data_IF_141431124222
#
_entry.id   IF_141431124222
#
_cell.length_a   1.000
_cell.length_b   1.000
_cell.length_c   1.000
_cell.angle_alpha   90.00
_cell.angle_beta   90.00
_cell.angle_gamma   90.00
#
_symmetry.space_group_name_H-M   'P 1'
#
loop_
_entity.id
_entity.type
_entity.pdbx_description
1 polymer ?
#
# COMPACT_ATOMS: atom_id res chain seq x y z
N UNK A 1 -26.72 -38.85 -19.61
CA UNK A 1 -27.16 -37.14 -20.47
C UNK A 1 -27.55 -36.62 -20.15
N UNK A 2 -28.26 -36.41 -18.14
CA UNK A 2 -28.28 -35.11 -17.35
C UNK A 2 -27.08 -34.50 -17.01
N UNK A 3 -26.31 -35.13 -16.61
CA UNK A 3 -25.26 -34.97 -16.04
C UNK A 3 -24.18 -33.82 -17.32
N UNK A 4 -24.13 -33.94 -18.64
CA UNK A 4 -23.97 -33.07 -19.97
C UNK A 4 -24.79 -31.92 -20.14
N UNK A 5 -25.96 -32.03 -20.08
CA UNK A 5 -27.19 -31.29 -20.08
C UNK A 5 -26.67 -29.92 -18.86
N UNK A 6 -26.28 -30.43 -17.20
CA UNK A 6 -25.81 -30.02 -16.33
C UNK A 6 -24.77 -29.16 -16.40
N UNK A 7 -23.89 -29.74 -17.32
CA UNK A 7 -22.46 -29.22 -17.14
C UNK A 7 -23.04 -27.90 -18.85
N UNK A 8 -23.55 -28.33 -19.80
CA UNK A 8 -23.92 -27.48 -20.92
C UNK A 8 -24.68 -26.13 -19.97
N UNK A 9 -25.44 -26.29 -19.07
CA UNK A 9 -26.13 -25.65 -18.34
C UNK A 9 -25.53 -24.27 -17.73
N UNK A 10 -24.40 -24.81 -16.79
CA UNK A 10 -23.10 -24.08 -15.80
C UNK A 10 -22.12 -23.28 -17.35
N UNK A 11 -22.00 -24.20 -18.15
CA UNK A 11 -20.92 -23.37 -19.23
C UNK A 11 -21.84 -22.22 -19.90
N UNK A 12 -22.97 -22.49 -20.52
CA UNK A 12 -23.89 -21.04 -20.62
C UNK A 12 -24.26 -20.16 -19.62
N UNK A 13 -24.34 -20.36 -18.76
CA UNK A 13 -24.64 -19.21 -17.47
C UNK A 13 -22.93 -18.35 -17.34
N UNK A 14 -21.71 -19.39 -17.42
CA UNK A 14 -20.72 -18.16 -17.01
C UNK A 14 -20.36 -17.31 -17.99
N UNK A 15 -20.84 -17.88 -19.69
CA UNK A 15 -20.55 -17.16 -20.53
C UNK A 15 -21.80 -16.05 -20.68
N UNK A 16 -22.93 -16.39 -20.23
CA UNK A 16 -24.03 -15.22 -20.04
C UNK A 16 -23.61 -14.32 -18.72
N UNK A 17 -23.22 -14.48 -18.04
CA UNK A 17 -22.70 -13.44 -16.82
C UNK A 17 -21.60 -12.90 -17.27
N UNK A 18 -20.75 -13.85 -17.87
CA UNK A 18 -19.22 -12.87 -18.85
C UNK A 18 -19.42 -11.99 -19.37
N UNK A 19 -20.83 -12.39 -20.65
CA UNK A 19 -21.10 -11.32 -21.88
C UNK A 19 -21.55 -10.27 -21.21
N UNK A 20 -22.44 -10.03 -19.63
CA UNK A 20 -24.16 -9.44 -19.41
C UNK A 20 -22.61 -8.33 -18.71
N UNK A 21 -21.62 -8.63 -17.81
CA UNK A 21 -20.60 -8.18 -17.32
C UNK A 21 -19.87 -7.09 -18.22
N UNK A 22 -19.34 -8.01 -19.21
CA UNK A 22 -18.97 -7.13 -20.49
C UNK A 22 -19.24 -5.64 -21.00
N UNK A 23 -20.73 -6.13 -21.50
CA UNK A 23 -21.89 -5.33 -21.83
C UNK A 23 -21.92 -3.84 -20.47
N UNK A 24 -22.26 -4.18 -19.14
CA UNK A 24 -22.09 -3.33 -18.35
C UNK A 24 -21.19 -2.61 -18.18
N UNK A 25 -19.99 -2.78 -18.47
CA UNK A 25 -18.53 -1.99 -18.25
C UNK A 25 -18.78 -1.46 -19.32
N UNK A 26 -18.99 -2.20 -20.93
CA UNK A 26 -18.70 -0.85 -21.54
C UNK A 26 -19.77 0.04 -21.65
N UNK A 27 -20.85 -0.09 -21.46
CA UNK A 27 -21.80 0.70 -21.29
C UNK A 27 -21.87 1.76 -20.14
N UNK A 28 -21.16 1.55 -19.04
CA UNK A 28 -20.75 2.43 -17.79
C UNK A 28 -19.72 3.29 -18.28
N UNK A 29 -18.31 2.80 -19.25
CA UNK A 29 -17.40 3.40 -19.99
C UNK A 29 -17.60 4.38 -20.77
N UNK A 30 -19.27 4.37 -21.99
CA UNK A 30 -19.60 5.00 -22.46
C UNK A 30 -20.23 6.34 -21.99
N UNK A 31 -20.55 6.07 -20.89
CA UNK A 31 -21.50 7.08 -20.25
C UNK A 31 -20.62 8.04 -19.34
N UNK A 32 -19.91 8.00 -18.51
CA UNK A 32 -18.57 8.17 -18.15
C UNK A 32 -17.49 8.82 -19.48
N UNK A 33 -17.52 8.41 -20.21
CA UNK A 33 -17.06 9.07 -21.30
C UNK A 33 -17.75 10.42 -21.81
N UNK A 34 -19.06 10.19 -22.02
CA UNK A 34 -19.95 11.27 -22.03
C UNK A 34 -20.27 12.38 -20.99
N UNK A 35 -20.30 12.06 -19.99
CA UNK A 35 -19.87 12.50 -18.62
C UNK A 35 -18.58 14.01 -18.63
N UNK A 36 -17.87 13.29 -18.94
CA UNK A 36 -16.19 13.64 -18.79
C UNK A 36 -16.48 14.59 -20.04
N UNK A 37 -16.82 14.39 -21.44
CA UNK A 37 -17.00 15.11 -22.71
C UNK A 37 -18.03 16.35 -21.80
N UNK A 38 -18.87 16.41 -21.45
CA UNK A 38 -19.70 17.74 -21.05
C UNK A 38 -19.23 18.48 -19.52
N UNK A 39 -18.23 17.82 -18.88
CA UNK A 39 -17.35 18.45 -17.90
C UNK A 39 -16.27 19.45 -18.85
N UNK A 40 -15.43 18.79 -19.43
CA UNK A 40 -13.92 19.44 -20.57
C UNK A 40 -15.06 20.39 -21.13
N UNK A 41 -16.01 20.77 -21.82
CA UNK A 41 -16.53 21.59 -22.29
C UNK A 41 -16.78 22.84 -21.75
N UNK A 42 -17.77 22.60 -20.07
CA UNK A 42 -17.82 23.21 -19.46
C UNK A 42 -16.66 24.03 -18.27
N UNK A 43 -15.65 23.38 -17.95
CA UNK A 43 -14.16 23.60 -17.64
C UNK A 43 -13.46 24.38 -18.65
N UNK A 44 -13.80 24.07 -19.64
CA UNK A 44 -13.09 25.07 -20.77
C UNK A 44 -13.62 26.26 -20.79
N UNK A 45 -14.70 26.17 -20.22
CA UNK A 45 -15.77 28.15 -20.51
C UNK A 45 -15.55 28.68 -19.17
N UNK A 46 -14.91 27.60 -18.10
CA UNK A 46 -14.67 28.80 -16.84
C UNK A 46 -13.10 28.77 -16.32
N UNK A 47 -12.63 29.63 -16.71
CA UNK A 47 -11.01 30.25 -16.59
C UNK A 47 -10.95 31.03 -15.24
N UNK A 48 -11.03 31.21 -14.10
CA UNK A 48 -10.67 31.66 -12.97
C UNK A 48 -9.57 30.56 -12.29
N UNK A 49 -8.61 31.07 -12.31
CA UNK A 49 -7.29 30.54 -11.01
C UNK A 49 -6.26 32.14 -11.50
N UNK A 50 -6.51 32.17 -10.17
CA UNK A 50 -5.42 33.11 -9.45
C UNK A 50 -3.42 32.67 -9.49
N UNK A 51 -3.47 31.28 -9.75
CA UNK A 51 -2.72 30.76 -8.58
C UNK A 51 -1.53 30.93 -10.52
N UNK A 52 -1.54 30.92 -11.44
CA UNK A 52 -0.80 31.05 -12.51
C UNK A 52 -1.34 31.35 -14.02
N UNK A 53 -1.11 32.06 -14.86
CA UNK A 53 -1.34 33.19 -15.84
C UNK A 53 -2.22 31.88 -16.95
N UNK A 54 -1.43 30.89 -17.54
CA UNK A 54 -1.75 30.39 -18.29
C UNK A 54 -2.19 28.60 -17.70
N UNK A 55 -2.73 29.22 -16.40
CA UNK A 55 -3.39 27.48 -15.85
C UNK A 55 -4.83 27.36 -16.27
N UNK A 56 -4.70 25.98 -17.18
CA UNK A 56 -6.40 25.53 -17.24
C UNK A 56 -5.79 24.42 -16.58
N UNK A 57 -7.25 24.18 -15.29
CA UNK A 57 -7.71 23.05 -14.90
C UNK A 57 -8.86 22.09 -15.44
N UNK A 58 -8.56 20.88 -15.59
CA UNK A 58 -9.80 19.77 -15.08
C UNK A 58 -10.04 18.86 -14.63
N UNK A 59 -10.70 18.79 -13.24
CA UNK A 59 -10.75 17.62 -12.52
C UNK A 59 -11.75 16.44 -13.48
N UNK A 60 -11.56 15.34 -12.95
CA UNK A 60 -12.29 14.04 -12.91
C UNK A 60 -12.92 13.31 -11.46
N UNK A 61 -13.82 13.42 -11.35
CA UNK A 61 -14.33 12.41 -10.06
C UNK A 61 -13.52 10.74 -10.16
N UNK A 62 -12.81 10.52 -9.59
CA UNK A 62 -12.01 9.62 -8.95
C UNK A 62 -11.11 9.37 -10.12
N UNK A 63 -9.82 10.11 -10.29
CA UNK A 63 -9.26 10.19 -11.59
C UNK A 63 -8.15 9.02 -11.49
N UNK A 64 -8.07 8.64 -12.76
CA UNK A 64 -6.60 7.27 -12.91
C UNK A 64 -5.73 7.79 -12.30
N UNK A 65 -5.08 8.95 -12.67
CA UNK A 65 -3.81 9.92 -12.48
C UNK A 65 -4.64 11.25 -12.16
N UNK A 66 -3.60 11.98 -11.53
CA UNK A 66 -3.04 13.56 -11.67
C UNK A 66 -2.44 13.77 -12.89
N UNK A 67 -2.16 14.91 -13.66
CA UNK A 67 -1.17 15.16 -14.76
C UNK A 67 -1.01 16.49 -14.79
N UNK A 68 0.36 17.23 -14.78
CA UNK A 68 0.50 17.98 -14.99
C UNK A 68 1.04 18.21 -16.40
N UNK A 69 0.75 19.42 -17.60
CA UNK A 69 1.27 19.18 -18.92
C UNK A 69 1.58 20.38 -19.19
N UNK A 70 3.19 20.81 -19.53
CA UNK A 70 3.61 22.25 -19.72
C UNK A 70 4.00 21.94 -21.28
N UNK A 71 3.87 22.93 -21.89
CA UNK A 71 3.98 23.58 -23.41
C UNK A 71 3.72 24.80 -23.64
N UNK A 72 4.74 25.41 -24.56
CA UNK A 72 4.65 26.79 -25.05
C UNK A 72 3.37 27.21 -25.86
N UNK A 73 3.10 25.42 -26.39
CA UNK A 73 2.03 25.66 -27.61
C UNK A 73 0.89 25.71 -27.38
N UNK A 74 -0.16 26.27 -27.18
CA UNK A 74 -1.35 26.18 -26.27
C UNK A 74 -2.43 25.36 -27.18
N UNK A 75 -2.39 24.82 -28.46
CA UNK A 75 -3.16 23.96 -29.45
C UNK A 75 -3.12 22.66 -28.82
N UNK A 76 -1.45 22.36 -28.36
CA UNK A 76 -0.80 21.00 -28.19
C UNK A 76 -1.38 20.81 -26.42
N UNK A 77 -1.58 21.70 -25.58
CA UNK A 77 -2.06 21.58 -24.13
C UNK A 77 -3.43 21.17 -24.76
N UNK A 78 -4.48 22.45 -25.14
CA UNK A 78 -5.78 21.71 -25.61
C UNK A 78 -6.16 20.34 -26.04
N UNK A 79 -5.01 19.67 -26.81
CA UNK A 79 -4.77 18.29 -27.55
C UNK A 79 -5.41 17.53 -26.03
N UNK A 80 -4.00 17.41 -25.45
CA UNK A 80 -3.51 16.60 -24.24
C UNK A 80 -4.89 16.35 -23.16
N UNK A 81 -5.43 18.11 -23.19
CA UNK A 81 -7.00 17.69 -21.89
C UNK A 81 -7.69 16.96 -22.31
N UNK A 82 -8.20 17.58 -24.15
CA UNK A 82 -9.46 16.70 -24.97
C UNK A 82 -8.85 15.13 -25.11
N UNK A 83 -7.91 14.43 -24.57
CA UNK A 83 -7.72 13.09 -24.75
C UNK A 83 -7.35 12.41 -23.65
N UNK A 84 -7.22 13.02 -22.31
CA UNK A 84 -6.57 12.73 -21.11
C UNK A 84 -8.05 12.73 -20.43
N UNK A 85 -8.70 13.71 -20.47
CA UNK A 85 -9.69 13.71 -19.54
C UNK A 85 -10.85 12.38 -19.92
N UNK A 86 -11.33 12.37 -21.38
CA UNK A 86 -11.72 11.58 -22.17
C UNK A 86 -11.50 10.37 -21.41
N UNK A 87 -10.15 9.86 -21.29
CA UNK A 87 -9.42 8.37 -20.48
C UNK A 87 -9.71 8.50 -19.16
N UNK A 88 -10.32 9.19 -18.33
CA UNK A 88 -10.55 9.38 -16.85
C UNK A 88 -8.78 10.23 -16.23
N UNK A 89 -8.01 11.08 -16.87
CA UNK A 89 -7.38 11.78 -16.11
C UNK A 89 -8.05 13.02 -15.49
N UNK A 90 -6.96 13.59 -14.40
CA UNK A 90 -7.11 14.91 -13.95
C UNK A 90 -6.55 15.51 -14.79
N UNK A 91 -6.34 16.66 -15.20
CA UNK A 91 -5.11 17.52 -16.17
C UNK A 91 -5.37 18.79 -15.67
N UNK A 92 -4.22 19.45 -15.62
CA UNK A 92 -3.53 20.59 -15.45
C UNK A 92 -2.68 21.07 -16.22
N UNK A 93 -2.63 22.34 -17.26
CA UNK A 93 -1.79 22.76 -18.27
C UNK A 93 -1.52 24.36 -17.76
N UNK A 94 -0.42 24.04 -18.46
CA UNK A 94 0.67 25.92 -18.36
C UNK A 94 1.32 25.75 -19.13
N UNK A 95 1.81 26.87 -19.88
CA UNK A 95 2.29 28.03 -21.07
C UNK A 95 3.80 27.20 -20.67
N UNK A 96 3.93 27.83 -19.32
CA UNK A 96 5.85 28.12 -18.52
C UNK A 96 6.43 26.67 -18.05
N UNK A 97 7.64 26.95 -17.98
CA UNK A 97 8.13 25.94 -17.12
C UNK A 97 8.24 26.50 -15.57
N UNK A 98 8.02 27.74 -15.29
CA UNK A 98 7.99 28.85 -14.41
C UNK A 98 6.32 28.46 -13.52
N UNK A 99 5.58 28.56 -14.20
CA UNK A 99 4.47 28.14 -13.30
C UNK A 99 4.39 26.75 -12.89
N UNK A 100 4.81 25.34 -13.84
CA UNK A 100 4.64 24.27 -14.06
C UNK A 100 5.27 23.65 -12.17
N UNK A 101 6.53 24.39 -12.04
CA UNK A 101 7.40 24.33 -10.45
C UNK A 101 6.66 25.14 -9.48
N UNK A 102 5.84 26.35 -9.55
CA UNK A 102 5.02 26.67 -9.06
C UNK A 102 4.02 26.01 -8.12
N UNK A 103 3.54 25.08 -9.74
CA UNK A 103 2.01 24.30 -8.89
C UNK A 103 2.75 22.64 -8.49
N UNK A 104 4.16 22.36 -8.72
CA UNK A 104 4.54 21.18 -8.53
C UNK A 104 4.49 21.25 -6.89
N UNK A 105 4.57 22.53 -6.29
CA UNK A 105 5.09 22.87 -5.10
C UNK A 105 3.66 23.07 -3.84
N UNK A 106 2.93 23.05 -4.70
CA UNK A 106 1.04 23.57 -3.80
C UNK A 106 0.41 22.20 -4.25
N UNK A 107 0.49 21.38 -5.16
CA UNK A 107 -0.74 20.35 -5.67
C UNK A 107 0.29 19.16 -5.59
N UNK A 108 -0.85 18.26 -5.84
CA UNK A 108 -0.02 16.50 -6.16
C UNK A 108 -0.46 16.33 -7.44
N UNK A 109 0.72 15.82 -7.80
CA UNK A 109 0.94 15.59 -9.71
C UNK A 109 1.72 13.89 -9.60
N UNK A 110 1.04 12.92 -10.35
CA UNK A 110 1.62 11.93 -10.62
C UNK A 110 2.67 11.77 -11.68
N UNK A 111 2.15 12.55 -12.64
CA UNK A 111 3.28 12.44 -13.86
C UNK A 111 2.98 14.28 -14.21
N UNK A 112 4.36 14.87 -14.61
CA UNK A 112 4.45 15.81 -15.22
C UNK A 112 4.83 15.02 -16.76
N UNK A 113 4.15 15.60 -17.62
CA UNK A 113 4.43 15.67 -18.68
C UNK A 113 5.10 17.27 -19.48
N UNK A 114 6.29 17.56 -19.98
CA UNK A 114 7.05 18.62 -20.53
C UNK A 114 7.29 18.65 -21.82
N UNK A 115 7.08 19.05 -22.90
CA UNK A 115 8.05 19.75 -23.84
C UNK A 115 9.44 19.85 -23.54
N UNK A 116 10.13 19.40 -24.62
CA UNK A 116 11.99 19.42 -24.46
C UNK A 116 12.29 20.95 -24.35
N UNK A 117 11.76 21.72 -25.38
CA UNK A 117 12.20 22.89 -25.42
C UNK A 117 11.24 24.07 -25.61
N UNK A 118 11.82 24.48 -24.64
CA UNK A 118 10.32 25.78 -24.53
C UNK A 118 11.51 27.19 -23.68
N UNK A 119 10.91 28.52 -24.63
CA UNK A 119 11.81 29.70 -24.20
C UNK A 119 11.78 29.72 -22.43
N UNK A 120 13.04 30.54 -22.05
CA UNK A 120 13.49 30.32 -20.63
C UNK A 120 14.33 29.06 -20.38
N UNK A 121 13.06 28.48 -19.35
CA UNK A 121 13.12 27.11 -18.68
C UNK A 121 13.17 25.94 -20.03
N UNK A 122 13.51 25.41 -19.81
CA UNK A 122 13.54 24.36 -21.48
C UNK A 122 12.92 22.75 -20.05
N UNK A 123 12.67 22.18 -20.34
CA UNK A 123 12.15 20.81 -20.22
C UNK A 123 13.20 20.04 -19.03
N UNK A 124 14.19 20.44 -20.33
CA UNK A 124 14.97 19.48 -19.14
C UNK A 124 15.47 19.91 -17.86
N UNK A 125 15.61 21.24 -17.81
CA UNK A 125 15.82 21.90 -16.01
C UNK A 125 14.62 21.75 -15.40
N UNK A 126 13.55 21.59 -15.89
CA UNK A 126 12.09 21.71 -15.39
C UNK A 126 12.21 20.22 -14.97
N UNK A 127 12.71 19.08 -15.29
CA UNK A 127 13.02 17.45 -15.09
C UNK A 127 13.95 17.79 -13.82
N UNK A 128 15.02 18.30 -13.59
CA UNK A 128 16.02 18.35 -12.46
C UNK A 128 15.04 19.29 -11.55
N UNK A 129 14.37 20.09 -11.55
CA UNK A 129 14.13 20.99 -10.55
C UNK A 129 12.67 19.92 -9.97
N UNK A 130 11.97 19.80 -10.98
CA UNK A 130 10.91 18.77 -10.28
C UNK A 130 11.31 17.90 -9.47
N UNK A 131 12.60 17.25 -9.85
CA UNK A 131 12.90 15.76 -9.50
C UNK A 131 13.78 15.91 -7.99
N UNK A 132 14.34 17.71 -7.54
CA UNK A 132 14.99 17.91 -6.89
C UNK A 132 14.02 18.21 -5.47
N UNK A 133 12.99 18.67 -6.16
CA UNK A 133 11.94 19.33 -5.41
C UNK A 133 10.53 18.31 -4.64
N UNK A 134 10.20 17.32 -5.63
CA UNK A 134 9.41 16.36 -5.41
C UNK A 134 9.70 14.89 -6.07
N UNK A 135 10.96 14.29 -5.99
CA UNK A 135 11.25 12.71 -6.70
C UNK A 135 10.30 11.55 -7.00
N UNK A 136 9.30 12.13 -6.12
CA UNK A 136 7.87 11.47 -6.11
C UNK A 136 7.46 11.33 -7.67
N UNK A 137 7.22 12.41 -7.94
CA UNK A 137 6.62 12.92 -9.38
C UNK A 137 7.32 12.41 -10.36
N UNK A 138 6.66 11.40 -11.62
CA UNK A 138 7.24 11.02 -13.17
C UNK A 138 7.19 12.06 -13.92
N UNK A 139 8.38 12.49 -14.06
CA UNK A 139 8.29 13.03 -15.48
C UNK A 139 8.78 12.56 -16.57
N UNK A 140 7.55 12.88 -17.97
CA UNK A 140 7.72 12.87 -19.47
C UNK A 140 8.08 13.26 -19.72
N UNK A 141 9.06 13.21 -20.85
CA UNK A 141 9.40 14.16 -22.32
C UNK A 141 8.59 14.39 -23.29
N UNK A 142 8.06 15.52 -23.86
CA UNK A 142 7.33 15.52 -25.16
C UNK A 142 8.41 16.05 -26.21
N UNK A 143 8.70 15.77 -27.25
CA UNK A 143 9.62 16.08 -28.08
C UNK A 143 9.01 15.94 -29.55
N UNK A 144 9.19 17.37 -30.81
CA UNK A 144 9.09 17.41 -31.80
C UNK A 144 10.33 16.68 -32.95
N UNK A 145 11.79 16.70 -31.94
CA UNK A 145 13.00 16.28 -32.55
C UNK A 145 13.46 15.31 -31.43
N UNK A 146 13.13 13.74 -32.07
CA UNK A 146 13.96 12.87 -31.10
C UNK A 146 15.22 12.20 -31.56
N UNK A 147 16.04 13.23 -31.21
CA UNK A 147 17.58 12.80 -31.62
C UNK A 147 17.95 11.94 -30.52
N UNK A 148 18.49 11.12 -30.10
CA UNK A 148 18.56 9.97 -29.71
C UNK A 148 19.80 10.14 -28.70
N UNK A 149 20.52 11.14 -28.87
CA UNK A 149 21.61 12.13 -27.78
C UNK A 149 20.80 12.85 -26.74
N UNK A 150 19.35 13.20 -27.14
CA UNK A 150 18.69 14.04 -26.60
C UNK A 150 17.71 13.35 -25.17
N UNK A 151 17.36 11.64 -26.12
CA UNK A 151 16.88 10.65 -25.14
C UNK A 151 17.46 9.96 -24.16
N UNK A 152 18.83 9.86 -24.23
CA UNK A 152 20.22 9.72 -23.09
C UNK A 152 20.40 10.44 -22.07
N UNK A 153 20.81 11.70 -22.74
CA UNK A 153 20.51 12.38 -21.50
C UNK A 153 19.22 12.99 -20.79
N UNK A 154 18.07 12.88 -21.44
CA UNK A 154 16.84 13.04 -20.41
C UNK A 154 16.71 11.95 -19.79
N UNK A 155 16.92 10.96 -19.74
CA UNK A 155 16.55 9.92 -18.65
C UNK A 155 17.80 10.02 -17.57
N UNK A 156 18.99 9.87 -17.93
CA UNK A 156 20.35 10.56 -16.90
C UNK A 156 19.54 11.41 -16.29
N UNK A 157 18.72 12.46 -16.21
CA UNK A 157 18.29 13.53 -15.51
C UNK A 157 17.16 13.38 -14.46
N UNK A 158 16.90 11.89 -14.84
CA UNK A 158 15.87 11.17 -14.48
C UNK A 158 13.87 11.44 -14.62
N UNK A 159 14.04 11.97 -15.66
CA UNK A 159 12.83 11.16 -16.57
C UNK A 159 12.56 10.02 -16.55
N UNK A 160 11.25 9.55 -17.10
CA UNK A 160 10.64 8.31 -16.70
C UNK A 160 10.34 7.77 -17.84
N UNK A 161 10.26 8.50 -19.52
CA UNK A 161 10.26 8.12 -20.50
C UNK A 161 9.87 9.30 -21.40
N UNK A 162 10.20 8.97 -22.98
CA UNK A 162 9.74 10.16 -23.96
C UNK A 162 8.83 9.96 -24.92
N UNK A 163 7.93 10.76 -25.03
CA UNK A 163 6.90 10.60 -25.91
C UNK A 163 6.85 11.42 -27.29
N UNK A 164 7.62 11.33 -28.71
CA UNK A 164 7.53 11.98 -29.64
C UNK A 164 6.01 13.01 -30.62
N UNK A 165 6.18 13.78 -30.71
CA UNK A 165 5.06 14.55 -31.54
C UNK A 165 5.51 14.79 -32.90
N UNK A 166 4.19 14.65 -33.29
CA UNK A 166 3.00 14.54 -33.48
C UNK A 166 2.70 12.62 -32.93
N UNK A 167 1.47 12.62 -31.99
CA UNK A 167 0.83 11.76 -31.83
C UNK A 167 -0.55 11.89 -32.00
N UNK A 168 -1.13 10.57 -31.84
CA UNK A 168 -2.52 10.27 -31.96
C UNK A 168 -2.85 10.59 -30.74
N UNK A 169 -4.40 10.51 -30.87
CA UNK A 169 -5.13 10.45 -29.46
C UNK A 169 -4.96 9.06 -28.70
N UNK A 170 -4.97 8.14 -29.49
CA UNK A 170 -4.76 6.53 -28.74
C UNK A 170 -3.39 6.33 -28.86
N UNK A 171 -2.35 6.89 -29.35
CA UNK A 171 -1.00 6.96 -28.95
C UNK A 171 -0.74 7.04 -27.22
N UNK A 172 -1.25 8.61 -27.12
CA UNK A 172 -1.04 9.71 -26.21
C UNK A 172 -1.50 8.50 -25.10
N UNK A 173 -3.22 8.24 -25.24
CA UNK A 173 -3.49 7.34 -24.37
C UNK A 173 -2.67 6.07 -23.46
N UNK A 174 -2.73 5.35 -24.93
CA UNK A 174 -1.75 3.85 -24.78
C UNK A 174 -0.64 4.25 -23.88
N UNK A 175 0.29 5.33 -24.09
CA UNK A 175 1.28 5.55 -23.43
C UNK A 175 1.25 6.23 -21.93
N UNK A 176 0.31 6.89 -21.84
CA UNK A 176 0.35 7.63 -20.17
C UNK A 176 -0.17 6.02 -19.51
N UNK A 177 -1.20 5.61 -19.86
CA UNK A 177 -1.19 3.92 -19.87
C UNK A 177 -0.27 3.32 -19.57
N UNK A 178 0.27 2.99 -19.89
CA UNK A 178 1.88 2.11 -20.10
C UNK A 178 2.52 2.80 -19.01
N UNK A 179 2.64 4.09 -19.03
CA UNK A 179 3.39 5.18 -17.77
C UNK A 179 2.40 5.20 -16.47
N UNK A 180 1.68 4.45 -16.20
CA UNK A 180 0.89 4.83 -15.22
C UNK A 180 1.14 2.96 -14.79
N UNK A 181 1.42 2.49 -15.37
CA UNK A 181 1.31 0.85 -14.54
C UNK A 181 2.50 0.64 -14.41
N UNK A 182 3.64 1.10 -15.17
CA UNK A 182 5.03 1.32 -14.82
C UNK A 182 5.48 2.10 -13.46
N UNK A 183 4.61 3.46 -12.70
CA UNK A 183 4.43 3.78 -11.76
C UNK A 183 4.28 2.90 -10.96
N UNK A 184 2.70 1.89 -10.70
CA UNK A 184 1.82 1.74 -10.24
C UNK A 184 3.27 0.24 -9.55
N UNK A 185 3.72 -0.36 -10.88
CA UNK A 185 4.67 -1.23 -10.33
C UNK A 185 5.66 -0.70 -9.60
N UNK A 186 5.83 0.35 -9.94
CA UNK A 186 7.61 0.98 -9.08
C UNK A 186 7.27 1.25 -8.10
N UNK A 187 6.06 1.71 -7.30
CA UNK A 187 5.85 2.42 -6.02
C UNK A 187 5.16 1.14 -5.57
N UNK A 188 4.43 -0.12 -5.70
CA UNK A 188 4.29 -1.19 -5.38
C UNK A 188 5.15 -2.28 -4.77
N UNK A 189 6.38 -1.89 -5.87
CA UNK A 189 7.81 -2.57 -5.35
C UNK A 189 8.56 -1.83 -3.96
N UNK A 190 8.62 -0.54 -4.27
CA UNK A 190 8.91 0.21 -3.00
C UNK A 190 8.35 0.23 -1.57
N UNK A 191 6.74 0.04 -2.07
CA UNK A 191 6.16 -0.40 -0.83
C UNK A 191 5.71 -1.76 -0.06
N UNK A 192 6.61 -2.66 -1.41
CA UNK A 192 6.55 -4.03 -0.83
C UNK A 192 6.97 -4.17 0.96
N UNK A 193 6.39 -5.18 1.49
CA UNK A 193 7.31 -5.26 2.86
C UNK A 193 8.75 -6.03 2.21
N UNK A 194 9.52 -5.83 2.82
CA UNK A 194 11.08 -6.61 2.39
C UNK A 194 11.30 -6.91 4.52
N UNK A 195 11.62 -8.14 4.49
CA UNK A 195 12.40 -8.92 5.43
C UNK A 195 13.91 -8.68 5.53
N UNK A 196 14.24 -8.35 6.85
CA UNK A 196 15.60 -7.38 7.34
C UNK A 196 15.99 -8.61 8.47
N UNK A 197 17.07 -9.10 8.46
CA UNK A 197 17.53 -9.87 9.31
C UNK A 197 18.08 -9.07 10.77
N UNK A 198 17.75 -8.93 11.90
CA UNK A 198 18.54 -8.08 13.01
C UNK A 198 19.13 -8.90 14.10
N UNK A 199 20.11 -8.28 13.96
CA UNK A 199 21.57 -9.24 14.73
C UNK A 199 22.26 -8.00 15.65
N UNK A 200 22.98 -8.24 16.44
CA UNK A 200 23.98 -7.42 16.95
C UNK A 200 24.82 -6.06 16.06
N UNK A 201 25.08 -6.42 15.15
CA UNK A 201 25.69 -5.63 14.54
C UNK A 201 24.81 -4.62 13.50
N UNK A 202 23.20 -5.11 13.21
CA UNK A 202 22.24 -4.58 12.35
C UNK A 202 21.04 -3.83 13.27
N UNK A 203 20.88 -2.88 13.46
CA UNK A 203 19.93 -2.06 13.78
C UNK A 203 18.62 -2.64 13.49
N UNK A 204 17.40 -2.63 14.00
CA UNK A 204 15.56 -2.41 13.58
C UNK A 204 15.59 -1.66 12.80
N UNK A 205 15.16 -1.82 12.04
CA UNK A 205 14.92 -0.81 10.74
C UNK A 205 13.31 -0.63 11.02
N UNK A 206 12.92 1.41 11.73
CA UNK A 206 11.59 1.77 11.47
C UNK A 206 10.64 2.13 10.91
N UNK A 207 11.44 1.67 9.66
CA UNK A 207 10.41 1.28 8.09
C UNK A 207 9.31 0.65 8.42
N UNK A 208 8.16 1.14 8.07
CA UNK A 208 7.13 0.59 7.88
C UNK A 208 7.17 -0.60 7.21
N UNK A 209 7.82 -0.53 5.99
CA UNK A 209 7.91 -1.68 4.65
C UNK A 209 9.44 -2.64 5.10
N UNK A 210 9.50 -2.49 6.25
CA UNK A 210 10.63 -3.38 6.29
C UNK A 210 10.25 -3.93 7.85
N UNK A 211 10.01 -5.71 7.57
CA UNK A 211 10.17 -6.62 8.71
C UNK A 211 11.12 -7.23 9.33
N UNK A 212 11.74 -6.55 10.87
CA UNK A 212 12.71 -7.02 11.49
C UNK A 212 12.34 -8.41 11.74
N UNK A 213 13.47 -9.48 11.53
CA UNK A 213 13.17 -10.71 11.63
C UNK A 213 14.74 -10.85 12.70
N UNK A 214 14.59 -11.90 14.41
CA UNK A 214 15.68 -11.25 14.95
C UNK A 214 16.39 -12.86 14.89
N UNK A 215 17.73 -12.29 14.93
CA UNK A 215 19.03 -13.27 14.64
C UNK A 215 18.85 -14.43 15.81
N UNK A 216 18.98 -14.29 16.96
CA UNK A 216 19.45 -14.91 17.91
C UNK A 216 17.62 -15.62 18.75
N UNK A 217 16.64 -15.38 18.52
CA UNK A 217 15.16 -15.09 19.28
C UNK A 217 14.38 -16.01 18.55
N UNK A 218 13.99 -17.25 19.39
CA UNK A 218 13.11 -18.01 18.76
C UNK A 218 11.68 -17.73 17.99
N UNK A 219 10.80 -17.52 17.40
CA UNK A 219 9.64 -17.36 16.71
C UNK A 219 8.74 -18.33 16.82
N UNK A 220 7.32 -18.38 16.94
CA UNK A 220 6.27 -19.07 16.79
C UNK A 220 5.31 -18.63 15.58
N UNK A 221 4.52 -19.69 14.81
CA UNK A 221 3.81 -19.65 14.08
C UNK A 221 2.69 -18.71 13.97
N UNK A 222 2.28 -18.59 15.48
CA UNK A 222 1.47 -17.73 15.81
C UNK A 222 1.69 -15.94 15.73
N UNK A 223 3.64 -15.90 15.60
CA UNK A 223 4.04 -14.61 15.46
C UNK A 223 4.35 -14.29 16.81
N UNK A 224 4.38 -14.90 17.95
CA UNK A 224 5.02 -14.68 19.13
C UNK A 224 6.59 -15.19 19.38
N UNK A 225 7.52 -14.20 19.51
CA UNK A 225 8.82 -14.74 19.69
C UNK A 225 9.23 -15.14 21.20
N UNK A 226 10.08 -15.70 21.03
CA UNK A 226 11.12 -16.46 22.46
C UNK A 226 12.43 -16.09 22.64
N UNK A 227 12.82 -15.34 23.92
CA UNK A 227 13.91 -14.85 23.78
C UNK A 227 14.56 -15.48 25.27
N UNK A 228 15.35 -16.25 25.39
CA UNK A 228 15.56 -17.57 26.33
C UNK A 228 16.74 -16.58 27.04
N UNK A 229 17.05 -16.36 28.51
CA UNK A 229 17.93 -15.92 28.91
C UNK A 229 19.31 -17.31 29.88
N UNK A 230 20.25 -16.75 30.23
CA UNK A 230 21.13 -17.99 30.74
C UNK A 230 20.68 -18.61 31.95
N UNK A 231 19.53 -17.93 32.52
CA UNK A 231 18.82 -18.83 33.66
C UNK A 231 17.88 -20.11 33.29
N UNK A 232 17.37 -19.89 31.92
CA UNK A 232 16.29 -20.99 31.58
C UNK A 232 14.90 -19.96 31.56
N UNK A 233 14.84 -18.56 31.97
CA UNK A 233 13.90 -18.10 31.75
C UNK A 233 13.15 -17.48 30.17
N UNK A 234 11.74 -17.52 29.83
CA UNK A 234 11.85 -17.44 28.55
C UNK A 234 11.14 -16.08 28.59
N UNK A 235 11.67 -15.34 27.95
CA UNK A 235 10.56 -14.12 27.87
C UNK A 235 9.70 -14.27 26.28
N UNK A 236 8.58 -13.46 26.55
CA UNK A 236 7.94 -14.01 24.75
C UNK A 236 7.41 -12.22 24.90
N UNK A 237 6.75 -12.07 23.54
CA UNK A 237 6.04 -11.15 22.95
C UNK A 237 6.08 -11.07 21.68
N UNK A 238 5.56 -10.06 20.68
CA UNK A 238 5.18 -10.31 19.48
C UNK A 238 5.85 -10.08 18.71
N UNK A 239 5.84 -10.67 17.26
CA UNK A 239 7.33 -10.21 16.35
C UNK A 239 6.82 -8.68 15.94
N UNK A 240 8.10 -8.01 15.00
CA UNK A 240 8.07 -7.31 14.17
C UNK A 240 6.92 -6.89 12.84
N UNK A 241 6.77 -8.47 12.24
CA UNK A 241 5.74 -8.79 11.23
C UNK A 241 4.14 -8.23 12.04
N UNK A 242 3.82 -8.85 13.25
CA UNK A 242 2.84 -9.18 13.57
C UNK A 242 2.49 -7.82 13.88
N UNK A 243 3.07 -6.95 14.77
CA UNK A 243 3.32 -5.31 15.26
C UNK A 243 2.88 -4.51 14.57
N UNK A 244 3.27 -4.89 12.85
CA UNK A 244 3.20 -3.75 11.96
C UNK A 244 1.82 -4.11 10.81
N UNK A 245 1.50 -5.24 10.84
CA UNK A 245 0.61 -5.90 10.40
C UNK A 245 -0.89 -5.41 11.35
N UNK A 246 -1.23 -5.43 12.38
CA UNK A 246 -1.92 -5.30 13.40
C UNK A 246 -1.92 -3.93 14.04
N UNK A 247 -1.71 -3.00 13.42
CA UNK A 247 -1.52 -1.37 13.11
C UNK A 247 -2.21 -0.76 14.53
N UNK A 248 -1.79 0.14 15.32
CA UNK A 248 -2.88 1.08 16.74
C UNK A 248 -3.56 -0.33 17.50
N UNK A 249 -2.18 -0.71 18.11
CA UNK A 249 -2.49 -1.56 19.62
C UNK A 249 -2.91 -0.31 20.52
N UNK A 250 -4.20 -0.46 21.01
CA UNK A 250 -4.53 0.23 22.40
C UNK A 250 -4.39 0.18 23.76
N UNK A 251 -4.18 -1.98 23.92
CA UNK A 251 -4.25 -2.04 25.22
C UNK A 251 -3.21 -3.28 25.13
N UNK A 252 -2.65 -4.16 26.23
CA UNK A 252 -2.54 -5.42 26.20
C UNK A 252 -2.90 -6.15 27.64
N UNK A 253 -3.83 -7.31 27.62
CA UNK A 253 -4.42 -8.31 28.80
C UNK A 253 -3.61 -9.04 29.08
N UNK A 254 -2.20 -8.66 30.21
CA UNK A 254 -1.81 -9.67 30.32
C UNK A 254 -1.91 -11.39 31.45
N UNK A 255 -1.48 -12.13 31.21
CA UNK A 255 -1.36 -13.23 31.94
C UNK A 255 -1.57 -12.67 33.26
N UNK A 256 -2.48 -13.51 34.01
CA UNK A 256 -2.10 -14.16 35.83
C UNK A 256 -0.57 -14.45 35.86
N UNK A 257 0.33 -14.15 36.53
CA UNK A 257 1.46 -14.39 37.09
C UNK A 257 1.18 -15.51 38.18
N UNK A 258 1.97 -16.74 38.03
CA UNK A 258 1.98 -18.15 38.64
C UNK A 258 1.17 -18.80 38.28
N UNK A 259 0.57 -18.52 37.30
CA UNK A 259 -0.52 -19.48 36.56
C UNK A 259 0.04 -20.49 35.36
N UNK A 260 0.32 -21.45 34.91
CA UNK A 260 0.43 -22.61 34.53
C UNK A 260 -0.29 -22.20 33.29
N UNK A 261 0.57 -22.58 32.03
CA UNK A 261 0.01 -22.28 30.82
C UNK A 261 0.35 -23.77 29.70
N UNK A 262 0.04 -24.13 28.75
CA UNK A 262 0.09 -24.77 28.24
C UNK A 262 0.45 -24.47 26.77
N UNK A 263 1.60 -24.77 25.39
CA UNK A 263 1.97 -24.82 24.55
C UNK A 263 0.57 -24.81 23.48
N UNK A 264 0.31 -23.73 22.98
CA UNK A 264 -0.91 -23.35 22.36
C UNK A 264 -2.26 -22.81 23.05
N UNK A 265 -2.16 -23.14 24.21
CA UNK A 265 -3.02 -21.96 24.96
C UNK A 265 -2.95 -20.76 25.47
N UNK A 266 -4.37 -19.50 24.86
CA UNK A 266 -4.22 -18.71 25.41
C UNK A 266 -3.02 -18.11 26.60
N UNK A 267 -2.74 -17.20 25.86
CA UNK A 267 -1.31 -16.37 27.04
C UNK A 267 -1.48 -14.94 27.39
N UNK A 268 -1.67 -14.24 26.19
CA UNK A 268 -1.96 -12.66 26.70
C UNK A 268 -2.84 -11.71 25.26
N UNK A 269 -3.77 -11.14 25.04
CA UNK A 269 -4.26 -10.53 24.51
C UNK A 269 -4.04 -8.75 24.26
N UNK A 270 -4.01 -8.65 22.86
CA UNK A 270 -3.58 -7.04 22.53
C UNK A 270 -5.05 -6.60 21.90
N UNK A 271 -5.36 -5.16 22.22
CA UNK A 271 -6.85 -4.87 21.83
C UNK A 271 -6.86 -3.45 21.45
N UNK A 272 -7.56 -3.17 20.57
CA UNK A 272 -7.96 -1.96 19.81
C UNK A 272 -9.31 -1.81 19.73
N UNK A 273 -10.40 -0.98 20.17
CA UNK A 273 -11.45 -0.80 20.83
C UNK A 273 -12.06 -2.02 21.23
N UNK A 274 -12.92 -2.61 20.49
CA UNK A 274 -13.93 -3.49 21.22
C UNK A 274 -13.08 -4.77 20.18
N UNK A 275 -12.27 -4.85 19.58
CA UNK A 275 -11.60 -5.86 18.98
C UNK A 275 -10.29 -6.04 19.88
N UNK A 276 -10.21 -7.41 19.88
CA UNK A 276 -9.09 -8.41 20.66
C UNK A 276 -8.52 -9.52 19.88
N UNK A 277 -7.10 -9.32 19.70
CA UNK A 277 -6.57 -11.02 19.08
C UNK A 277 -5.67 -11.57 20.40
N UNK A 278 -6.10 -12.91 20.45
CA UNK A 278 -5.72 -13.45 21.62
C UNK A 278 -4.44 -14.83 21.31
N UNK A 279 -3.38 -14.21 21.88
CA UNK A 279 -2.00 -15.03 21.08
C UNK A 279 -1.94 -16.08 22.27
N UNK A 280 -1.69 -17.75 21.54
CA UNK A 280 -1.66 -18.74 22.34
C UNK A 280 0.11 -18.65 22.94
N UNK A 281 0.30 -19.43 24.09
CA UNK A 281 2.11 -19.54 24.55
C UNK A 281 2.69 -20.37 23.49
N UNK A 282 3.98 -20.13 23.23
CA UNK A 282 4.75 -20.77 22.38
C UNK A 282 5.35 -21.82 22.98
N UNK A 283 5.29 -22.22 24.58
CA UNK A 283 6.02 -22.89 25.33
C UNK A 283 4.99 -23.45 26.69
N UNK A 284 5.20 -24.50 26.75
CA UNK A 284 4.38 -25.27 28.23
C UNK A 284 5.26 -24.67 29.38
N UNK A 285 4.83 -23.83 30.08
CA UNK A 285 5.10 -23.41 31.04
C UNK A 285 4.69 -22.61 32.45
N UNK A 286 5.15 -22.14 33.53
CA UNK A 286 4.43 -21.16 34.37
C UNK A 286 4.92 -20.06 34.74
N UNK A 287 4.28 -19.32 33.95
CA UNK A 287 4.43 -17.53 34.24
C UNK A 287 4.56 -16.47 35.22
N UNK A 288 5.90 -16.33 35.21
CA UNK A 288 6.58 -15.67 36.39
C UNK A 288 7.11 -14.28 36.42
N UNK A 289 6.54 -13.30 35.61
CA UNK A 289 5.89 -11.68 35.45
C UNK A 289 5.58 -11.48 34.11
N UNK A 290 5.52 -10.12 34.45
CA UNK A 290 4.84 -9.73 33.40
C UNK A 290 5.14 -8.41 33.16
N UNK A 291 5.21 -7.50 31.95
CA UNK A 291 6.17 -6.21 31.92
C UNK A 291 5.10 -4.88 31.64
N UNK A 292 4.81 -4.60 33.27
CA UNK A 292 4.22 -3.73 33.78
C UNK A 292 4.44 -2.08 33.09
N UNK A 293 5.75 -1.92 32.16
CA UNK A 293 5.89 -0.82 31.57
C UNK A 293 4.91 -0.64 30.37
N UNK A 294 4.45 -1.44 30.13
CA UNK A 294 3.62 -1.19 28.83
C UNK A 294 1.68 -0.22 28.60
N UNK A 295 1.98 -1.18 30.06
CA UNK A 295 1.23 -0.04 30.92
C UNK A 295 0.77 1.51 30.48
N UNK A 296 2.53 1.88 30.77
CA UNK A 296 1.97 3.19 30.64
C UNK A 296 3.50 3.76 29.10
N UNK A 297 3.77 2.87 28.73
CA UNK A 297 4.65 2.96 27.51
C UNK A 297 4.35 2.04 26.52
N UNK A 298 3.28 1.80 26.09
CA UNK A 298 2.63 0.64 25.08
C UNK A 298 3.08 0.73 23.91
N UNK A 299 3.92 1.86 23.23
CA UNK A 299 4.99 2.11 21.98
C UNK A 299 5.76 1.53 22.00
N UNK A 300 6.72 0.66 23.30
CA UNK A 300 7.45 -0.62 23.46
C UNK A 300 7.49 -1.78 22.33
N UNK A 301 6.60 -1.81 22.90
CA UNK A 301 5.88 -3.16 21.70
C UNK A 301 6.68 -2.77 19.88
N UNK A 302 6.37 -1.34 19.20
CA UNK A 302 6.29 -1.42 17.99
C UNK A 302 7.64 -0.68 18.34
N UNK A 303 7.89 -0.26 19.03
CA UNK A 303 9.67 1.06 18.83
C UNK A 303 10.76 -0.22 18.73
N UNK A 304 10.83 -1.62 19.61
CA UNK A 304 11.75 -1.93 20.12
C UNK A 304 11.00 -3.24 20.81
N UNK A 305 10.87 -4.28 19.34
CA UNK A 305 9.86 -5.58 20.25
C UNK A 305 10.44 -6.46 20.77
N UNK A 306 12.15 -6.80 20.33
CA UNK A 306 12.77 -7.77 20.67
C UNK A 306 13.67 -7.34 21.98
N UNK A 307 13.41 -6.27 22.35
CA UNK A 307 14.27 -5.28 23.24
C UNK A 307 13.49 -5.20 25.24
N UNK A 308 12.74 -4.07 24.45
CA UNK A 308 11.79 -3.69 25.53
C UNK A 308 10.30 -4.28 25.70
N UNK A 309 9.76 -4.32 24.26
CA UNK A 309 8.31 -4.79 23.90
C UNK A 309 8.00 -6.32 24.18
N UNK A 310 8.73 -7.21 25.25
CA UNK A 310 8.33 -8.08 26.10
C UNK A 310 7.14 -8.46 26.68
N UNK A 311 6.43 -9.10 26.72
CA UNK A 311 4.86 -9.11 27.33
C UNK A 311 4.57 -9.73 28.72
N UNK A 312 5.48 -11.13 28.80
CA UNK A 312 5.67 -11.30 29.95
C UNK A 312 6.82 -12.85 30.24
N UNK A 313 7.18 -13.20 31.30
CA UNK A 313 8.42 -14.62 31.18
C UNK A 313 7.37 -15.67 31.46
N UNK A 314 8.28 -16.90 30.75
CA UNK A 314 7.86 -17.91 31.29
C UNK A 314 8.72 -18.56 31.96
N UNK A 315 9.10 -19.47 32.94
CA UNK A 315 9.57 -21.07 33.46
C UNK A 315 9.36 -21.92 32.52
N UNK A 316 9.84 -22.26 31.28
CA UNK A 316 9.54 -23.39 30.69
C UNK A 316 9.76 -24.83 30.99
N UNK A 317 8.50 -25.57 31.22
CA UNK A 317 8.55 -27.23 31.75
C UNK A 317 9.07 -28.44 30.65
N UNK A 318 9.15 -28.24 29.06
CA UNK A 318 9.50 -28.67 28.24
C UNK A 318 10.14 -28.13 26.97
N UNK A 319 11.59 -26.98 27.60
CA UNK A 319 11.68 -26.26 27.00
C UNK A 319 12.51 -27.20 25.83
N UNK A 320 13.97 -27.90 25.64
CA UNK A 320 14.05 -28.52 24.84
C UNK A 320 13.25 -29.76 23.85
N UNK A 321 11.91 -30.07 24.17
CA UNK A 321 11.14 -30.73 23.51
C UNK A 321 10.60 -29.91 22.82
N UNK A 322 10.01 -28.89 22.68
CA UNK A 322 9.14 -27.33 22.31
C UNK A 322 9.77 -26.42 21.02
N UNK A 323 11.33 -26.22 21.79
CA UNK A 323 12.29 -25.71 21.43
C UNK A 323 12.61 -25.34 19.73
N UNK A 324 12.39 -26.71 19.49
CA UNK A 324 12.90 -27.26 17.97
C UNK A 324 11.89 -27.53 17.20
N UNK A 325 10.69 -26.99 17.24
CA UNK A 325 9.36 -26.44 16.75
C UNK A 325 8.85 -25.63 16.61
N UNK A 326 10.08 -24.26 16.98
CA UNK A 326 10.09 -22.82 16.80
C UNK A 326 10.91 -22.12 15.72
N UNK A 327 10.95 -21.44 14.92
CA UNK A 327 11.90 -20.67 13.76
C UNK A 327 13.04 -19.63 14.45
N UNK A 328 14.19 -19.73 14.24
CA UNK A 328 15.18 -18.66 14.45
C UNK A 328 16.04 -18.29 13.44
N UNK A 329 16.34 -16.91 13.31
CA UNK A 329 17.55 -17.10 12.74
C UNK A 329 17.27 -16.91 11.09
N UNK A 330 18.71 -16.71 10.27
CA UNK A 330 18.14 -16.44 8.84
C UNK A 330 17.55 -18.03 8.36
N UNK A 331 17.37 -19.13 8.57
CA UNK A 331 16.49 -20.00 8.30
C UNK A 331 14.56 -19.83 8.69
N UNK A 332 14.41 -18.59 9.49
CA UNK A 332 13.27 -18.08 9.67
C UNK A 332 13.03 -16.88 8.07
N UNK A 333 14.09 -16.32 7.41
CA UNK A 333 13.41 -15.78 6.78
C UNK A 333 12.19 -16.05 5.47
N UNK A 334 12.71 -16.80 5.16
CA UNK A 334 11.69 -17.64 3.84
C UNK A 334 10.60 -18.39 4.67
N UNK A 335 10.13 -18.40 5.45
CA UNK A 335 8.99 -18.74 6.24
C UNK A 335 8.74 -16.93 6.21
N UNK A 336 8.91 -16.20 7.04
CA UNK A 336 8.39 -14.95 7.15
C UNK A 336 8.33 -13.93 5.93
N UNK A 337 8.63 -14.01 4.25
CA UNK A 337 8.20 -13.97 3.01
C UNK A 337 7.36 -14.82 2.92
N UNK A 338 6.67 -15.65 3.05
CA UNK A 338 5.65 -16.66 2.82
C UNK A 338 4.34 -16.23 3.97
N UNK A 339 4.58 -15.84 4.71
CA UNK A 339 3.36 -15.79 5.77
C UNK A 339 3.14 -14.23 5.71
N UNK A 340 3.98 -13.21 5.20
CA UNK A 340 4.20 -11.72 4.94
C UNK A 340 2.95 -12.14 3.27
N UNK A 341 3.31 -12.40 2.54
CA UNK A 341 2.79 -12.53 0.45
C UNK A 341 1.58 -12.99 1.09
N UNK A 342 1.32 -14.40 2.37
CA UNK A 342 -0.01 -14.73 1.97
C UNK A 342 -1.08 -13.97 2.98
N UNK A 343 -0.31 -12.75 3.83
CA UNK A 343 -1.20 -12.29 4.63
C UNK A 343 -1.77 -10.92 3.75
N UNK A 344 -0.87 -10.27 2.92
CA UNK A 344 -1.11 -8.88 1.81
C UNK A 344 -1.90 -9.49 0.72
N UNK A 345 -1.76 -10.45 0.45
CA UNK A 345 -2.67 -11.47 -1.17
C UNK A 345 -4.32 -11.64 -0.32
N UNK A 346 -4.21 -11.93 0.71
CA UNK A 346 -5.91 -11.79 1.33
C UNK A 346 -6.19 -10.72 1.45
N UNK A 347 -5.77 -9.93 2.58
CA UNK A 347 -6.05 -8.20 2.79
C UNK A 347 -6.02 -7.72 1.26
N UNK A 348 -5.30 -7.88 0.14
CA UNK A 348 -5.99 -7.12 -1.13
C UNK A 348 -6.58 -7.41 -1.48
N UNK A 349 -7.28 -8.93 -1.50
CA UNK A 349 -8.37 -9.54 -2.30
C UNK A 349 -9.33 -8.98 -1.73
N UNK A 350 -9.43 -8.96 -0.01
CA UNK A 350 -10.84 -8.69 0.73
C UNK A 350 -10.69 -7.00 0.34
N UNK A 351 -9.83 -6.25 0.57
CA UNK A 351 -10.11 -4.92 0.48
C UNK A 351 -10.46 -4.20 -1.40
N UNK A 352 -10.37 -5.36 -2.17
CA UNK A 352 -11.02 -5.07 -3.55
C UNK A 352 -12.46 -5.68 -3.50
N UNK A 353 -13.07 -6.20 -2.65
CA UNK A 353 -14.13 -7.11 -2.61
C UNK A 353 -14.77 -6.13 -2.20
N UNK A 354 -14.61 -5.13 -0.73
CA UNK A 354 -14.97 -4.12 -0.04
C UNK A 354 -15.09 -3.05 -0.87
N UNK A 355 -14.49 -2.78 -1.67
CA UNK A 355 -14.54 -1.29 -2.82
C UNK A 355 -15.42 -1.94 -3.55
N UNK A 356 -15.70 -3.22 -4.23
CA UNK A 356 -16.66 -3.34 -5.48
C UNK A 356 -17.95 -3.21 -4.83
N UNK A 357 -18.48 -3.52 -3.77
CA UNK A 357 -19.73 -3.30 -2.92
C UNK A 357 -19.82 -1.82 -2.47
N UNK A 358 -18.72 -0.87 -2.20
CA UNK A 358 -18.77 0.20 -1.49
C UNK A 358 -18.87 1.40 -2.86
N UNK A 359 -18.96 1.43 -3.84
CA UNK A 359 -18.96 2.22 -4.83
C UNK A 359 -20.23 3.36 -4.86
N UNK A 360 -20.74 3.23 -3.92
CA UNK A 360 -22.09 5.00 -4.03
C UNK A 360 -22.05 5.43 -2.80
N UNK A 361 -21.02 5.38 -1.74
CA UNK A 361 -20.85 6.34 -1.13
C UNK A 361 -19.42 6.58 -0.73
N UNK A 362 -19.19 8.41 -0.93
CA UNK A 362 -18.38 8.86 -0.74
C UNK A 362 -17.69 8.83 0.78
N UNK A 363 -16.52 8.27 1.20
CA UNK A 363 -15.91 8.62 2.11
C UNK A 363 -14.88 9.28 2.63
N UNK A 364 -14.52 9.90 4.09
CA UNK A 364 -13.35 10.78 4.62
C UNK A 364 -12.29 9.81 4.61
N UNK A 365 -11.26 10.41 4.24
CA UNK A 365 -9.61 9.41 4.48
C UNK A 365 -9.62 8.78 5.46
N UNK A 366 -10.04 9.49 6.78
CA UNK A 366 -9.83 8.96 8.16
C UNK A 366 -10.37 7.87 8.05
N UNK A 367 -11.85 7.84 7.82
CA UNK A 367 -12.62 6.53 7.72
C UNK A 367 -11.91 5.31 6.80
N UNK A 368 -11.72 5.33 5.63
CA UNK A 368 -10.71 4.32 4.75
C UNK A 368 -9.65 4.01 5.80
N UNK A 369 -9.11 4.82 6.16
CA UNK A 369 -7.45 4.47 6.80
C UNK A 369 -8.58 3.38 8.10
N UNK A 370 -9.02 3.69 8.88
CA UNK A 370 -9.80 3.12 9.83
C UNK A 370 -10.08 1.76 9.53
N UNK A 371 -10.92 1.97 9.24
CA UNK A 371 -11.29 0.28 7.80
C UNK A 371 -10.65 -0.29 7.60
N UNK A 372 -8.85 0.27 7.06
CA UNK A 372 -8.37 -0.89 6.61
C UNK A 372 -7.52 -1.69 7.53
N UNK A 373 -7.67 -0.32 8.64
CA UNK A 373 -6.93 -1.67 9.99
C UNK A 373 -7.41 -2.41 10.35
N UNK A 374 -8.67 -2.16 10.31
CA UNK A 374 -10.14 -2.50 10.66
C UNK A 374 -9.72 -4.72 10.53
N UNK A 375 -9.69 -4.57 8.73
CA UNK A 375 -9.74 -5.32 7.80
C UNK A 375 -8.11 -6.35 8.18
N UNK A 376 -7.14 -5.43 8.82
CA UNK A 376 -6.06 -6.31 8.50
C UNK A 376 -5.94 -7.01 10.05
N UNK A 377 -7.03 -6.37 11.29
CA UNK A 377 -6.71 -6.71 12.41
C UNK A 377 -7.57 -8.25 12.25
N UNK A 378 -8.46 -8.60 11.67
CA UNK A 378 -9.69 -9.77 10.96
C UNK A 378 -8.89 -10.55 10.35
N UNK A 379 -8.19 -10.00 8.98
CA UNK A 379 -7.28 -11.01 8.23
C UNK A 379 -6.43 -11.90 9.32
N UNK A 380 -5.30 -10.91 9.93
CA UNK A 380 -4.34 -11.19 10.94
C UNK A 380 -4.89 -12.71 12.05
N UNK A 381 -6.11 -12.00 12.61
CA UNK A 381 -6.32 -13.10 13.31
C UNK A 381 -7.01 -14.70 12.61
N UNK A 382 -7.83 -14.56 11.66
CA UNK A 382 -8.09 -15.49 11.10
C UNK A 382 -7.10 -16.48 10.15
N UNK A 383 -5.76 -15.59 10.12
CA UNK A 383 -4.80 -16.19 9.23
C UNK A 383 -4.15 -17.09 10.25
N UNK A 384 -3.53 -16.42 11.51
CA UNK A 384 -2.19 -16.51 12.04
C UNK A 384 -2.46 -17.08 13.53
N UNK A 385 -3.96 -16.82 14.26
CA UNK A 385 -4.10 -16.51 15.68
C UNK A 385 -5.02 -17.97 16.36
N UNK A 386 -5.96 -18.17 14.99
CA UNK A 386 -7.54 -18.41 14.88
C UNK A 386 -8.56 -17.45 15.35
N UNK A 387 -9.97 -17.78 15.16
CA UNK A 387 -11.38 -17.02 15.34
C UNK A 387 -10.83 -16.49 16.67
N UNK A 388 -11.46 -14.89 16.62
CA UNK A 388 -11.25 -14.28 17.90
C UNK A 388 -12.76 -14.64 18.25
N UNK A 389 -12.43 -15.33 19.74
CA UNK A 389 -13.69 -15.60 20.68
C UNK A 389 -13.78 -14.31 21.12
N UNK A 390 -14.74 -13.48 19.92
CA UNK A 390 -15.98 -12.45 20.42
C UNK A 390 -16.57 -12.32 21.79
N UNK A 391 -16.30 -12.10 22.97
CA UNK A 391 -16.54 -12.06 24.06
C UNK A 391 -18.08 -11.95 24.18
N UNK A 392 -19.07 -12.51 24.43
CA UNK A 392 -20.85 -12.53 24.71
C UNK A 392 -20.92 -11.38 25.39
N UNK A 393 -21.40 -10.08 24.45
CA UNK A 393 -21.92 -9.33 25.01
C UNK A 393 -22.19 -9.76 26.75
N UNK A 394 -21.57 -8.69 27.66
CA UNK A 394 -21.81 -8.86 29.22
C UNK A 394 -23.17 -8.71 29.21
N UNK A 395 -24.15 -9.49 29.76
CA UNK A 395 -25.65 -9.60 30.12
C UNK A 395 -25.99 -8.93 31.01
#
# INVERSE_FOLDING_TARGET
MVIVIVLLTVVVFFVVDLLLRLALKKKEEGRLRRERGEALDTGLKLDYTDEAASLKRVEVDSPKARILAVDDEPVVLDSFRKILILEGYSIDTVETAQEALGLVRKHDYDFVFTDLKMPGMDGLDLTKAVKHVRPDIDVVMITGYGTIESAVDTMRFGAMDYVEKPFTPDELAAFTNKCLIRRRDRVEKETAPRVQLVTAAVEESHSPNVINVPGGIYVSPEHTWVGIDITGEARVGLDDFALKSIEDIRDVDFPAQGSQVRKGEPLFTLRRGERALIFPSPLTGRVTGVNHDLTYYLELVTRRPFALGWICCLEPSKLSQELGQLKIGADALPWYESEIRDFWNRLTTLRKAEEESERATARSPEEAKQKTIELAWSVFGDTFVGPSHTPAPVS
#
